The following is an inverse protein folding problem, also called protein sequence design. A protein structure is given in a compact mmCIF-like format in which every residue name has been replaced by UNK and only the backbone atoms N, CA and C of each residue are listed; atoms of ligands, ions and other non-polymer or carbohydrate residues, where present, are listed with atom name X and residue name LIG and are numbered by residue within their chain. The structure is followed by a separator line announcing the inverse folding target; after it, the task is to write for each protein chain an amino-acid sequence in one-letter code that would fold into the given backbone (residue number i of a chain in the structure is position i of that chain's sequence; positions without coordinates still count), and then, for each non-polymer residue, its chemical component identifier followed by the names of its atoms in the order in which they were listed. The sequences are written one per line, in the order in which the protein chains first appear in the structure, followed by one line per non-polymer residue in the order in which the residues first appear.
data_IF_911958836137
#
_entry.id   IF_911958836137
#
_cell.length_a   1.000
_cell.length_b   1.000
_cell.length_c   1.000
_cell.angle_alpha   90.00
_cell.angle_beta   90.00
_cell.angle_gamma   90.00
#
_symmetry.space_group_name_H-M   'P 1'
#
loop_
_entity.id
_entity.type
_entity.pdbx_description
1 polymer ?
#
# COMPACT_ATOMS: atom_id res chain seq x y z
N UNK A 1 -95.85 -3.14 -0.87
CA UNK A 1 -94.50 -2.94 0.28
C UNK A 1 -93.06 -3.34 -0.93
N UNK A 2 -92.47 -3.00 -1.48
CA UNK A 2 -91.52 -2.97 -2.19
C UNK A 2 -89.85 -2.35 -2.07
N UNK A 3 -88.93 -3.05 -2.07
CA UNK A 3 -87.58 -2.08 -1.82
C UNK A 3 -87.15 -1.52 -0.72
N UNK A 4 -87.05 -2.59 0.11
CA UNK A 4 -86.03 -2.30 1.38
C UNK A 4 -85.37 -3.62 1.63
N UNK A 5 -84.25 -4.24 0.83
CA UNK A 5 -83.61 -5.31 1.16
C UNK A 5 -82.89 -5.42 0.85
N UNK A 6 -82.26 -4.73 -0.29
CA UNK A 6 -81.04 -4.69 -1.68
C UNK A 6 -79.99 -3.75 -1.55
N UNK A 7 -79.98 -2.89 -0.46
CA UNK A 7 -79.41 -2.07 -0.54
C UNK A 7 -78.01 -1.77 1.03
N UNK A 8 -78.49 -2.89 1.57
CA UNK A 8 -77.59 -2.94 2.76
C UNK A 8 -76.21 -3.73 2.55
N UNK A 9 -75.95 -3.94 1.18
CA UNK A 9 -74.74 -5.06 0.52
C UNK A 9 -74.36 -4.45 -0.28
N UNK A 10 -74.54 -3.25 -0.72
CA UNK A 10 -73.48 -2.27 -2.05
C UNK A 10 -73.41 -1.24 -0.73
N UNK A 11 -73.31 -1.06 0.12
CA UNK A 11 -72.44 0.34 0.76
C UNK A 11 -71.16 -0.42 1.85
N UNK A 12 -71.37 -1.64 1.92
CA UNK A 12 -69.86 -1.94 2.97
C UNK A 12 -68.88 -2.81 1.91
N UNK A 13 -69.17 -2.71 0.55
CA UNK A 13 -68.25 -2.77 0.45
C UNK A 13 -67.57 -1.98 -1.09
N UNK A 14 -67.71 -0.44 -0.31
CA UNK A 14 -67.39 0.81 -1.15
C UNK A 14 -66.68 1.38 0.27
N UNK A 15 -66.14 0.72 1.33
CA UNK A 15 -65.36 1.48 2.37
C UNK A 15 -63.82 0.55 1.89
N UNK A 16 -63.83 -0.26 1.37
CA UNK A 16 -62.02 -1.02 1.50
C UNK A 16 -61.20 -0.10 1.11
N UNK A 17 -61.47 0.65 -0.44
CA UNK A 17 -60.80 1.39 -0.96
C UNK A 17 -60.10 2.94 -0.72
N UNK A 18 -60.00 3.38 0.62
CA UNK A 18 -59.75 4.38 1.07
C UNK A 18 -58.82 4.28 2.10
N UNK A 19 -57.79 3.27 1.68
CA UNK A 19 -56.41 2.89 2.14
C UNK A 19 -55.11 4.23 1.47
N UNK A 20 -55.57 5.44 2.21
CA UNK A 20 -54.91 6.53 2.52
C UNK A 20 -53.41 5.59 2.80
N UNK A 21 -52.40 4.97 2.41
CA UNK A 21 -51.30 4.75 2.24
C UNK A 21 -50.43 5.83 2.93
N UNK A 22 -50.15 5.82 3.94
CA UNK A 22 -49.21 7.01 4.34
C UNK A 22 -48.39 7.32 3.34
N UNK A 23 -47.75 8.61 2.77
CA UNK A 23 -46.84 8.50 1.67
C UNK A 23 -45.30 8.78 2.95
N UNK A 24 -44.77 7.46 3.49
CA UNK A 24 -43.90 6.96 3.55
C UNK A 24 -42.58 6.65 3.00
N UNK A 25 -42.68 7.63 1.63
CA UNK A 25 -41.52 7.81 0.30
C UNK A 25 -39.84 7.97 1.11
N UNK A 26 -40.68 9.50 1.96
CA UNK A 26 -39.41 10.29 2.74
C UNK A 26 -39.17 9.50 3.78
N UNK A 27 -39.50 8.65 4.68
CA UNK A 27 -38.91 7.70 5.83
C UNK A 27 -38.69 6.41 5.14
N UNK A 28 -38.16 6.07 3.65
CA UNK A 28 -37.83 5.23 2.82
C UNK A 28 -36.14 5.82 2.56
N UNK A 29 -36.55 6.53 1.58
CA UNK A 29 -35.43 7.46 1.21
C UNK A 29 -34.14 7.93 2.28
N UNK A 30 -34.72 8.45 3.45
CA UNK A 30 -34.01 8.97 4.65
C UNK A 30 -33.50 7.47 5.29
N UNK A 31 -33.88 6.04 5.16
CA UNK A 31 -32.98 5.05 5.62
C UNK A 31 -32.06 4.37 4.46
N UNK A 32 -32.34 5.09 3.47
CA UNK A 32 -31.69 3.71 2.02
C UNK A 32 -30.78 5.45 1.37
N UNK A 33 -30.83 6.71 1.48
CA UNK A 33 -30.26 7.71 0.92
C UNK A 33 -28.86 7.22 0.68
N UNK A 34 -28.07 6.79 1.55
CA UNK A 34 -26.53 6.43 1.33
C UNK A 34 -26.34 5.48 0.70
N UNK A 35 -27.05 4.59 0.84
CA UNK A 35 -26.80 3.16 -0.37
C UNK A 35 -27.33 3.35 -1.82
N UNK A 36 -28.64 4.39 -1.75
CA UNK A 36 -29.07 4.73 -3.50
C UNK A 36 -27.76 6.02 -3.94
N UNK A 37 -27.11 6.51 -3.24
CA UNK A 37 -25.52 7.62 -3.97
C UNK A 37 -24.61 6.60 -4.05
N UNK A 38 -24.06 5.80 -3.16
CA UNK A 38 -23.55 4.73 -3.30
C UNK A 38 -23.50 3.89 -4.63
N UNK A 39 -24.83 3.38 -5.28
CA UNK A 39 -25.44 2.78 -6.59
C UNK A 39 -24.81 3.60 -7.56
N UNK A 40 -25.70 5.03 -7.45
CA UNK A 40 -25.61 5.96 -8.40
C UNK A 40 -24.21 6.27 -9.02
N UNK A 41 -23.61 6.68 -8.14
CA UNK A 41 -21.65 6.77 -8.19
C UNK A 41 -20.67 5.86 -9.01
N UNK A 42 -21.54 4.07 -8.04
CA UNK A 42 -20.74 3.06 -8.85
C UNK A 42 -21.19 3.08 -10.21
N UNK A 43 -22.41 3.00 -10.73
CA UNK A 43 -22.95 3.17 -12.15
C UNK A 43 -22.51 4.14 -12.92
N UNK A 44 -21.98 5.43 -12.32
CA UNK A 44 -21.63 6.21 -13.03
C UNK A 44 -19.83 6.23 -13.43
N UNK A 45 -19.19 6.01 -12.60
CA UNK A 45 -17.54 5.71 -12.57
C UNK A 45 -17.04 4.49 -12.02
N UNK A 46 -17.44 3.38 -11.94
CA UNK A 46 -16.67 1.87 -11.53
C UNK A 46 -16.22 1.70 -12.88
N UNK A 47 -15.33 1.21 -12.59
CA UNK A 47 -14.64 0.84 -13.63
C UNK A 47 -15.28 -0.70 -14.61
N UNK A 48 -15.96 -1.43 -13.42
CA UNK A 48 -16.94 -2.51 -14.35
C UNK A 48 -18.40 -2.44 -14.05
N UNK A 49 -18.64 -1.01 -14.26
CA UNK A 49 -20.32 -0.67 -13.86
C UNK A 49 -21.22 -1.96 -14.87
N UNK A 50 -20.96 -2.40 -16.07
CA UNK A 50 -21.89 -3.11 -16.67
C UNK A 50 -21.63 -4.81 -15.67
N UNK A 51 -21.19 -4.55 -14.81
CA UNK A 51 -20.66 -6.14 -14.20
C UNK A 51 -21.19 -6.01 -12.76
N UNK A 52 -21.99 -4.57 -12.35
CA UNK A 52 -22.37 -4.79 -10.88
C UNK A 52 -23.59 -5.74 -10.79
N UNK A 53 -23.75 -6.69 -9.87
CA UNK A 53 -24.70 -7.46 -9.67
C UNK A 53 -26.18 -6.99 -9.41
N UNK A 54 -27.22 -7.36 -10.32
CA UNK A 54 -28.39 -7.00 -9.62
C UNK A 54 -28.91 -7.12 -8.02
N UNK A 55 -29.31 -5.77 -7.33
CA UNK A 55 -29.58 -5.48 -6.26
C UNK A 55 -30.91 -5.69 -5.49
N UNK A 56 -31.44 -5.90 -4.84
CA UNK A 56 -32.47 -6.51 -4.49
C UNK A 56 -32.98 -5.12 -2.95
N UNK A 57 -34.54 -4.71 -3.23
CA UNK A 57 -34.84 -3.56 -2.59
C UNK A 57 -34.51 -4.12 -0.89
N UNK A 58 -34.39 -5.11 -0.75
CA UNK A 58 -33.85 -5.63 0.90
C UNK A 58 -32.69 -4.99 1.19
N UNK A 59 -31.45 -5.18 0.34
CA UNK A 59 -30.27 -4.83 0.59
C UNK A 59 -29.59 -3.38 0.58
N UNK A 60 -30.58 -2.39 0.23
CA UNK A 60 -30.16 -1.05 0.48
C UNK A 60 -30.31 -0.26 1.84
N UNK A 61 -30.49 -0.97 2.91
CA UNK A 61 -31.00 -1.47 4.34
C UNK A 61 -29.51 -1.98 5.45
N UNK A 62 -28.53 -2.41 4.39
CA UNK A 62 -27.62 -2.75 4.85
C UNK A 62 -26.59 -1.45 5.29
N UNK A 63 -26.05 -1.88 6.17
CA UNK A 63 -24.29 -0.81 6.34
C UNK A 63 -23.65 -0.69 4.81
N UNK A 64 -23.55 1.04 4.88
CA UNK A 64 -22.67 1.14 3.43
C UNK A 64 -21.23 0.64 3.06
N UNK A 65 -20.42 -0.25 3.76
CA UNK A 65 -19.39 -1.04 3.51
C UNK A 65 -19.90 -2.00 2.92
N UNK A 66 -21.30 -2.96 3.76
CA UNK A 66 -21.40 -4.03 3.43
C UNK A 66 -22.57 -3.74 2.14
N UNK A 67 -22.90 -2.82 1.74
CA UNK A 67 -24.01 -2.87 0.48
C UNK A 67 -23.09 -2.67 -0.76
N UNK A 68 -21.31 -1.88 -0.69
CA UNK A 68 -20.77 -1.26 -1.50
C UNK A 68 -19.83 -3.10 -2.21
N UNK A 69 -19.81 -3.60 -1.20
CA UNK A 69 -19.58 -5.04 -1.58
C UNK A 69 -20.58 -6.35 -1.68
N UNK A 70 -22.18 -5.85 -2.11
CA UNK A 70 -22.46 -6.50 -2.94
C UNK A 70 -22.69 -6.01 -4.32
N UNK A 71 -22.21 -4.92 -4.54
CA UNK A 71 -21.59 -3.97 -6.23
C UNK A 71 -20.59 -4.70 -6.96
N UNK A 72 -19.31 -4.71 -6.14
CA UNK A 72 -18.17 -4.92 -6.98
C UNK A 72 -18.08 -6.17 -7.41
N UNK A 73 -17.51 -5.89 -8.79
CA UNK A 73 -17.76 -7.39 -9.53
C UNK A 73 -16.50 -8.33 -8.89
N UNK A 74 -16.82 -9.46 -9.03
CA UNK A 74 -16.13 -10.57 -8.07
C UNK A 74 -15.27 -11.09 -9.20
N UNK A 75 -15.98 -11.21 -10.66
CA UNK A 75 -14.99 -12.04 -11.49
C UNK A 75 -13.73 -10.73 -11.81
N UNK A 76 -13.76 -9.66 -11.48
CA UNK A 76 -12.42 -8.57 -12.27
C UNK A 76 -11.19 -9.43 -11.11
N UNK A 77 -10.63 -8.79 -12.07
CA UNK A 77 -8.39 -8.60 -11.81
C UNK A 77 -8.19 -9.94 -11.89
N UNK A 78 -8.63 -11.01 -13.10
CA UNK A 78 -8.25 -12.30 -13.07
C UNK A 78 -9.17 -13.32 -12.25
N UNK A 79 -10.21 -12.94 -11.62
CA UNK A 79 -10.98 -13.65 -10.98
C UNK A 79 -10.65 -13.70 -9.39
N UNK A 80 -9.79 -13.02 -9.05
CA UNK A 80 -9.39 -11.97 -7.49
C UNK A 80 -10.99 -11.49 -7.10
N UNK A 81 -11.93 -10.38 -7.89
CA UNK A 81 -12.55 -9.53 -7.76
C UNK A 81 -12.27 -8.61 -7.70
N UNK A 82 -13.14 -7.41 -7.20
CA UNK A 82 -12.65 -5.98 -6.55
C UNK A 82 -12.53 -5.81 -5.24
N UNK A 83 -11.13 -6.16 -4.40
CA UNK A 83 -10.83 -5.49 -3.06
C UNK A 83 -10.10 -4.34 -2.87
N UNK A 84 -10.57 -3.25 -3.58
CA UNK A 84 -9.75 -2.35 -3.99
C UNK A 84 -11.10 -0.98 -4.37
N UNK A 85 -12.17 -1.63 -4.13
CA UNK A 85 -13.32 -0.50 -3.89
C UNK A 85 -13.49 0.05 -2.40
N UNK A 86 -13.54 0.46 -1.55
CA UNK A 86 -14.05 0.62 -0.34
C UNK A 86 -14.42 2.15 0.35
N UNK A 87 -15.11 2.02 1.23
CA UNK A 87 -15.78 2.98 2.30
C UNK A 87 -14.84 3.50 2.94
N UNK A 88 -14.55 5.00 3.24
CA UNK A 88 -13.68 5.37 4.14
C UNK A 88 -14.45 6.75 5.05
N UNK A 89 -14.81 5.79 6.57
CA UNK A 89 -15.95 7.63 7.23
C UNK A 89 -14.96 8.43 7.95
N UNK A 90 -15.71 10.11 7.57
CA UNK A 90 -14.86 10.98 7.58
C UNK A 90 -14.11 10.75 8.87
N UNK A 91 -14.24 10.35 10.26
CA UNK A 91 -13.94 10.21 11.59
C UNK A 91 -12.50 9.04 11.61
N UNK A 92 -12.64 8.06 10.41
CA UNK A 92 -11.48 7.34 10.33
C UNK A 92 -10.81 7.78 9.31
N UNK A 93 -10.93 9.13 8.14
CA UNK A 93 -10.26 9.68 7.37
C UNK A 93 -9.33 10.73 8.26
N UNK A 94 -10.26 11.29 9.18
CA UNK A 94 -9.10 11.83 10.45
C UNK A 94 -8.71 11.11 11.20
N UNK A 95 -8.82 9.38 11.37
CA UNK A 95 -7.83 8.92 12.70
C UNK A 95 -7.38 7.80 11.70
N UNK A 96 -7.35 7.54 10.24
CA UNK A 96 -6.80 6.60 9.46
C UNK A 96 -6.20 7.12 8.49
N UNK A 97 -5.43 8.10 8.34
CA UNK A 97 -4.47 8.75 7.47
C UNK A 97 -3.26 7.89 8.46
N UNK A 98 -2.92 6.30 7.17
CA UNK A 98 -2.17 5.27 7.97
C UNK A 98 -2.43 5.11 9.38
N UNK A 99 -2.06 3.83 9.35
CA UNK A 99 -2.35 3.54 11.14
C UNK A 99 -1.36 3.87 11.93
N UNK A 100 -0.18 4.38 11.15
CA UNK A 100 1.35 4.82 11.62
C UNK A 100 1.34 6.62 11.31
N UNK A 101 0.20 7.00 10.63
CA UNK A 101 0.06 8.30 10.65
C UNK A 101 -1.19 8.74 11.83
N UNK A 102 -0.68 9.83 12.97
CA UNK A 102 -1.51 10.64 13.47
C UNK A 102 -2.41 10.40 14.55
N UNK A 103 -3.07 9.28 15.07
CA UNK A 103 -3.63 8.98 16.06
C UNK A 103 -3.01 8.35 17.47
N UNK A 104 -1.68 7.50 17.11
CA UNK A 104 -0.93 6.96 18.51
C UNK A 104 -0.33 5.67 17.62
N UNK A 105 1.19 6.16 17.75
CA UNK A 105 2.06 4.61 17.29
C UNK A 105 3.42 4.58 18.31
N UNK A 106 3.76 3.36 18.50
CA UNK A 106 5.31 3.45 19.11
C UNK A 106 6.62 4.13 17.61
N UNK A 107 6.28 3.77 16.50
CA UNK A 107 6.79 4.18 15.49
C UNK A 107 7.64 3.27 14.95
N UNK A 108 6.86 1.57 14.63
CA UNK A 108 8.10 0.80 14.03
C UNK A 108 6.97 -0.37 13.37
N UNK A 109 7.57 -0.74 11.98
CA UNK A 109 6.85 -2.05 11.88
C UNK A 109 7.49 -3.61 12.35
N UNK A 110 6.58 -4.30 12.49
CA UNK A 110 7.17 -5.58 12.34
C UNK A 110 6.42 -7.37 11.66
N UNK A 111 7.21 -7.99 11.78
CA UNK A 111 6.26 -9.48 11.20
C UNK A 111 6.32 -9.79 12.34
N UNK A 112 5.22 -10.58 13.03
CA UNK A 112 5.03 -11.56 13.69
C UNK A 112 5.35 -12.99 13.23
N UNK A 113 6.15 -14.34 14.02
CA UNK A 113 6.06 -15.51 13.06
C UNK A 113 6.35 -16.19 14.25
N UNK A 114 6.11 -17.34 14.22
CA UNK A 114 6.81 -18.55 14.94
C UNK A 114 8.10 -18.93 15.11
N UNK A 115 8.77 -19.44 16.34
CA UNK A 115 10.72 -19.24 16.02
C UNK A 115 10.60 -19.89 14.43
N UNK A 116 11.94 -19.14 14.00
CA UNK A 116 12.06 -18.92 12.87
C UNK A 116 13.21 -20.40 12.82
N UNK A 117 13.69 -20.91 13.73
CA UNK A 117 14.47 -21.66 13.86
C UNK A 117 13.88 -23.48 14.33
N UNK A 118 12.41 -23.11 14.57
CA UNK A 118 11.40 -24.49 14.72
C UNK A 118 12.30 -25.40 15.77
N UNK A 119 12.79 -24.33 17.11
CA UNK A 119 13.03 -25.44 17.95
C UNK A 119 12.05 -25.17 19.21
N UNK A 120 11.37 -24.00 19.15
CA UNK A 120 10.16 -23.77 19.67
C UNK A 120 9.15 -23.25 19.28
N UNK A 121 8.07 -23.22 20.04
CA UNK A 121 6.65 -22.36 19.50
C UNK A 121 6.43 -21.31 20.31
N UNK A 122 7.46 -20.61 20.68
CA UNK A 122 7.45 -19.21 20.94
C UNK A 122 7.09 -18.44 19.40
N UNK A 123 6.78 -17.40 19.98
CA UNK A 123 6.26 -16.18 19.26
C UNK A 123 7.04 -15.17 19.44
N UNK A 124 7.85 -14.51 17.98
CA UNK A 124 8.51 -13.42 17.98
C UNK A 124 7.92 -12.72 16.96
N UNK A 125 8.49 -11.27 16.92
CA UNK A 125 8.12 -10.37 16.69
C UNK A 125 9.59 -9.66 16.04
N UNK A 126 9.99 -9.49 14.84
CA UNK A 126 11.32 -9.40 14.26
C UNK A 126 10.82 -7.76 13.80
N UNK A 127 11.14 -6.94 14.39
CA UNK A 127 10.85 -5.42 13.81
C UNK A 127 11.58 -5.29 12.04
N UNK A 128 11.04 -4.51 11.53
CA UNK A 128 11.34 -4.22 10.12
C UNK A 128 11.87 -3.21 9.74
N UNK A 129 10.95 -2.13 10.07
CA UNK A 129 11.56 -0.80 10.20
C UNK A 129 11.00 0.08 11.29
N UNK A 130 11.68 1.02 11.38
CA UNK A 130 11.23 2.18 12.89
C UNK A 130 11.27 3.26 12.24
N UNK A 131 10.54 4.19 12.75
CA UNK A 131 10.30 5.60 12.26
C UNK A 131 11.71 6.19 13.17
N UNK A 132 12.17 7.72 12.28
CA UNK A 132 12.88 8.40 13.04
C UNK A 132 11.55 9.18 14.07
N UNK A 133 12.29 9.78 15.52
CA UNK A 133 11.57 10.93 16.02
C UNK A 133 10.38 10.20 16.38
N UNK A 134 10.84 8.71 16.75
CA UNK A 134 9.38 8.04 17.53
C UNK A 134 10.10 7.30 18.84
N UNK A 135 9.00 7.13 19.86
CA UNK A 135 9.11 6.02 20.76
C UNK A 135 9.85 5.20 21.12
N UNK A 136 10.04 3.77 19.59
CA UNK A 136 10.47 3.23 19.14
C UNK A 136 12.05 3.60 19.02
N UNK A 137 12.38 4.42 17.84
CA UNK A 137 13.59 4.55 17.93
C UNK A 137 14.28 6.03 19.42
N UNK A 138 13.63 6.19 20.25
CA UNK A 138 14.04 6.92 21.28
C UNK A 138 14.66 5.75 22.21
N UNK A 139 13.51 4.57 22.60
CA UNK A 139 14.20 3.67 23.07
C UNK A 139 15.48 2.63 22.49
N UNK A 140 16.31 2.94 21.29
CA UNK A 140 16.66 2.25 20.58
C UNK A 140 16.83 0.62 19.80
N UNK A 141 15.40 0.51 19.35
CA UNK A 141 14.77 -0.36 19.12
C UNK A 141 15.16 0.54 17.51
N UNK A 142 15.58 -1.22 16.47
CA UNK A 142 16.74 -1.11 15.17
C UNK A 142 15.99 -2.10 14.53
N UNK A 143 15.74 -2.26 12.91
CA UNK A 143 15.66 -3.53 12.63
C UNK A 143 16.55 -4.37 12.49
N UNK A 144 15.78 -5.24 12.57
CA UNK A 144 16.29 -6.66 12.95
C UNK A 144 16.39 -7.31 14.25
N UNK A 145 15.84 -6.65 15.42
CA UNK A 145 15.92 -6.69 16.79
C UNK A 145 14.76 -7.75 16.22
N UNK A 146 14.84 -8.44 17.75
CA UNK A 146 13.47 -9.63 17.77
C UNK A 146 13.15 -9.57 19.26
N UNK A 147 11.58 -9.14 18.94
CA UNK A 147 10.98 -9.19 20.46
C UNK A 147 10.30 -10.29 21.14
N UNK A 148 10.20 -10.73 22.45
CA UNK A 148 9.80 -12.34 22.86
C UNK A 148 8.31 -11.53 23.79
N UNK A 149 8.94 -9.97 24.55
CA UNK A 149 7.65 -10.62 25.27
C UNK A 149 6.89 -8.41 25.86
N UNK A 150 6.40 -8.18 25.95
CA UNK A 150 5.65 -6.62 26.15
C UNK A 150 5.47 -6.48 27.67
N UNK A 151 5.75 -5.45 28.11
CA UNK A 151 5.76 -5.70 29.61
C UNK A 151 6.36 -6.77 30.65
N UNK A 152 5.51 -7.74 31.11
CA UNK A 152 5.62 -8.94 31.73
C UNK A 152 5.01 -10.12 31.13
N UNK A 153 4.53 -9.82 30.08
CA UNK A 153 3.90 -10.87 29.30
C UNK A 153 4.53 -11.24 28.35
N UNK A 154 4.86 -12.80 27.77
CA UNK A 154 5.08 -13.18 26.32
C UNK A 154 4.40 -12.64 25.02
N UNK A 155 5.31 -12.65 24.26
CA UNK A 155 4.38 -12.41 23.09
C UNK A 155 3.49 -13.62 22.67
N UNK A 156 2.34 -13.46 22.24
CA UNK A 156 1.49 -14.36 21.77
C UNK A 156 0.85 -13.42 20.19
N UNK A 157 0.14 -14.43 19.65
CA UNK A 157 -0.84 -14.35 18.14
C UNK A 157 -2.00 -13.40 19.09
N UNK A 158 -2.38 -13.39 20.30
CA UNK A 158 -4.14 -12.32 20.82
C UNK A 158 -2.79 -11.72 21.47
N UNK A 159 -1.70 -10.75 21.54
CA UNK A 159 -1.32 -9.95 22.55
C UNK A 159 -0.28 -8.90 21.56
N UNK A 160 -0.04 -8.92 19.95
CA UNK A 160 1.17 -8.26 19.29
C UNK A 160 -0.01 -6.86 19.22
N UNK A 161 -1.16 -6.85 19.05
CA UNK A 161 -1.38 -5.62 18.87
C UNK A 161 -1.38 -4.58 19.89
N UNK A 162 -0.32 -4.66 21.19
CA UNK A 162 0.48 -3.83 22.30
C UNK A 162 2.18 -3.74 21.52
N UNK A 163 2.68 -4.14 20.40
CA UNK A 163 3.52 -3.65 19.70
C UNK A 163 2.98 -2.58 19.22
N UNK A 164 1.95 -1.89 18.82
CA UNK A 164 1.68 -1.07 17.51
C UNK A 164 1.51 0.54 18.46
N UNK A 165 0.66 0.06 19.82
CA UNK A 165 0.39 1.25 20.60
C UNK A 165 0.19 1.21 21.71
N UNK A 166 0.07 2.16 22.81
CA UNK A 166 -0.21 2.19 24.40
C UNK A 166 0.54 2.87 24.94
N UNK A 167 0.17 2.82 26.26
CA UNK A 167 1.53 3.54 27.47
C UNK A 167 2.30 3.43 27.58
N UNK A 168 3.33 3.89 28.38
CA UNK A 168 4.78 3.58 28.38
C UNK A 168 4.87 2.33 28.61
N UNK A 169 5.50 0.77 28.29
CA UNK A 169 5.81 -0.53 28.25
C UNK A 169 7.43 -0.55 28.60
N UNK A 170 7.21 -1.88 28.25
CA UNK A 170 9.13 -2.83 28.10
C UNK A 170 8.97 -3.91 27.36
N UNK A 171 9.90 -3.62 26.15
CA UNK A 171 10.16 -4.54 25.45
C UNK A 171 11.03 -5.80 25.31
N UNK A 172 10.55 -6.87 25.41
CA UNK A 172 12.23 -7.84 25.70
C UNK A 172 12.91 -7.90 24.82
N UNK A 173 14.17 -7.74 24.31
CA UNK A 173 15.00 -8.09 23.23
C UNK A 173 16.10 -9.52 22.96
N UNK A 174 15.47 -10.00 21.72
CA UNK A 174 16.47 -11.78 22.08
C UNK A 174 17.12 -11.50 20.86
N UNK A 175 18.79 -12.03 21.19
CA UNK A 175 19.47 -12.65 19.39
C UNK A 175 19.37 -14.28 19.52
N UNK A 176 19.67 -14.30 18.02
CA UNK A 176 19.35 -15.52 18.02
C UNK A 176 21.24 -15.74 17.23
N UNK A 177 21.30 -16.76 18.03
CA UNK A 177 23.31 -17.13 18.45
C UNK A 177 23.26 -18.47 17.80
N UNK A 178 24.22 -19.08 17.16
CA UNK A 178 24.74 -20.01 16.11
C UNK A 178 25.97 -20.14 16.86
N UNK A 179 26.16 -21.59 17.41
CA UNK A 179 27.60 -22.25 17.76
C UNK A 179 28.31 -23.01 16.34
N UNK A 180 29.75 -23.24 16.67
CA UNK A 180 30.47 -23.51 15.60
C UNK A 180 30.15 -24.96 14.77
N UNK A 181 29.15 -25.65 15.73
CA UNK A 181 28.52 -27.07 14.88
C UNK A 181 26.66 -26.31 14.26
N UNK A 182 26.31 -25.05 14.33
CA UNK A 182 25.16 -24.37 13.47
C UNK A 182 24.17 -24.57 14.12
N UNK A 183 23.93 -25.05 15.77
CA UNK A 183 23.14 -25.24 16.79
C UNK A 183 22.49 -23.45 16.97
N UNK A 184 21.65 -23.29 16.64
CA UNK A 184 20.60 -22.07 17.11
C UNK A 184 20.24 -22.34 18.59
N UNK A 185 20.56 -20.92 19.23
CA UNK A 185 19.96 -20.67 20.63
C UNK A 185 19.66 -18.76 20.32
N UNK A 186 18.37 -18.93 21.50
CA UNK A 186 18.23 -17.49 21.59
C UNK A 186 18.59 -17.01 23.04
N UNK A 187 19.19 -16.00 23.07
CA UNK A 187 19.39 -15.21 24.20
C UNK A 187 18.93 -14.03 24.13
N UNK A 188 18.64 -13.74 25.66
CA UNK A 188 17.70 -12.40 26.03
C UNK A 188 18.70 -11.42 26.17
N UNK A 189 19.04 -10.48 25.11
CA UNK A 189 19.92 -9.33 25.14
C UNK A 189 19.48 -8.46 26.19
N UNK A 190 18.21 -7.61 26.19
CA UNK A 190 18.39 -6.19 27.14
C UNK A 190 16.63 -6.52 26.93
N UNK A 191 16.07 -5.71 28.40
CA UNK A 191 14.64 -5.13 28.36
C UNK A 191 14.94 -3.92 28.00
N UNK A 192 14.52 -3.00 27.19
CA UNK A 192 14.25 -1.84 26.72
C UNK A 192 12.75 -1.13 27.14
N UNK A 193 12.61 0.03 27.51
CA UNK A 193 11.64 1.16 28.48
C UNK A 193 11.26 1.62 26.95
N UNK A 194 9.94 1.83 26.63
CA UNK A 194 9.54 2.41 25.31
C UNK A 194 8.12 3.12 26.20
N UNK A 195 8.95 4.61 26.00
CA UNK A 195 7.41 5.83 26.21
C UNK A 195 5.88 5.34 25.21
N UNK A 196 5.32 5.97 25.91
CA UNK A 196 3.70 6.12 25.46
C UNK A 196 4.03 6.33 24.14
N UNK A 197 2.98 5.29 23.67
CA UNK A 197 2.77 6.22 21.84
C UNK A 197 2.08 7.90 21.78
N UNK A 198 2.76 8.16 20.23
CA UNK A 198 2.15 9.75 20.09
C UNK A 198 2.11 9.19 18.80
N UNK A 199 1.84 10.14 17.99
CA UNK A 199 1.47 10.56 16.56
C UNK A 199 3.07 10.45 16.31
N UNK A 200 3.26 9.84 15.42
CA UNK A 200 4.45 9.88 14.49
C UNK A 200 4.39 10.35 13.18
N UNK A 201 5.45 11.10 12.45
CA UNK A 201 5.28 11.51 11.44
C UNK A 201 6.42 10.38 10.42
N UNK A 202 5.68 9.85 9.11
CA UNK A 202 6.02 8.94 8.28
C UNK A 202 6.90 10.20 7.01
N UNK A 203 7.73 9.86 7.26
CA UNK A 203 8.36 10.65 5.85
C UNK A 203 8.49 9.68 4.74
N UNK A 204 7.75 9.67 4.10
CA UNK A 204 8.51 8.86 2.76
C UNK A 204 9.72 8.85 2.02
N UNK A 205 10.71 10.18 2.69
CA UNK A 205 12.10 9.91 2.18
C UNK A 205 12.64 9.17 3.52
N UNK A 206 12.58 7.72 3.08
CA UNK A 206 13.54 7.41 4.74
C UNK A 206 15.48 7.18 4.85
N UNK A 207 15.28 7.13 3.54
CA UNK A 207 16.87 7.06 3.23
C UNK A 207 17.25 7.80 1.82
N UNK A 208 18.29 8.39 1.48
CA UNK A 208 18.70 9.03 0.59
C UNK A 208 20.13 9.45 0.42
N UNK A 209 20.75 8.06 -0.04
CA UNK A 209 22.57 8.41 -0.19
C UNK A 209 23.35 8.42 -1.28
N UNK A 210 24.23 8.14 -1.38
CA UNK A 210 25.19 7.82 -2.49
C UNK A 210 26.37 7.12 -1.57
N UNK A 211 26.57 6.03 -2.41
CA UNK A 211 27.48 4.83 -2.30
C UNK A 211 28.68 4.98 -3.34
N UNK A 212 30.22 4.71 -3.01
CA UNK A 212 31.21 5.13 -3.81
C UNK A 212 32.35 3.19 -3.27
N UNK A 213 31.55 2.38 -4.49
CA UNK A 213 31.90 1.14 -4.36
C UNK A 213 32.41 0.39 -5.45
N UNK A 214 33.63 0.28 -5.30
CA UNK A 214 34.61 -0.69 -6.64
C UNK A 214 34.76 0.14 -7.63
N UNK A 215 35.14 2.50 -7.39
CA UNK A 215 34.99 2.51 -8.47
C UNK A 215 33.61 3.82 -9.23
N UNK A 216 32.63 3.13 -8.30
CA UNK A 216 31.55 3.21 -9.09
C UNK A 216 30.61 3.80 -8.36
N UNK A 217 30.13 5.44 -8.45
CA UNK A 217 28.62 6.16 -7.58
C UNK A 217 27.32 5.32 -7.96
N UNK A 218 26.98 5.26 -6.60
CA UNK A 218 25.25 4.49 -6.32
C UNK A 218 24.64 5.28 -5.48
N UNK A 219 23.67 5.44 -6.80
CA UNK A 219 22.59 6.30 -5.75
C UNK A 219 21.61 5.66 -5.09
N UNK A 220 21.37 5.98 -4.01
CA UNK A 220 20.05 4.71 -3.49
C UNK A 220 18.81 5.78 -2.72
N UNK A 221 17.45 4.76 -2.58
CA UNK A 221 16.63 5.80 -2.27
C UNK A 221 15.64 4.73 -1.79
N UNK A 222 15.45 4.76 -0.25
CA UNK A 222 14.08 4.15 0.12
C UNK A 222 13.00 5.04 0.19
N UNK A 223 11.98 4.89 -0.66
CA UNK A 223 11.02 6.06 -0.96
C UNK A 223 9.70 4.61 -0.58
N UNK A 224 8.78 5.54 0.03
CA UNK A 224 8.05 4.18 1.34
C UNK A 224 6.72 4.67 1.09
N UNK A 225 6.94 5.96 0.63
CA UNK A 225 4.72 6.38 0.21
C UNK A 225 5.07 7.68 -1.25
N UNK A 226 4.14 7.36 -1.92
CA UNK A 226 4.04 8.30 -2.80
C UNK A 226 3.13 9.10 -2.72
N UNK A 227 3.14 10.21 -1.44
CA UNK A 227 2.37 11.09 -1.32
C UNK A 227 3.13 12.34 -1.30
N UNK A 228 2.12 13.49 -1.66
CA UNK A 228 2.14 14.99 -1.91
C UNK A 228 2.86 15.34 -0.46
N UNK A 229 2.57 15.23 0.53
CA UNK A 229 2.81 16.40 1.89
C UNK A 229 2.54 15.65 3.28
N UNK A 230 2.60 15.75 4.67
CA UNK A 230 2.61 15.43 5.50
C UNK A 230 1.03 15.34 5.45
N UNK A 231 0.08 15.61 5.24
CA UNK A 231 -1.44 15.82 5.57
C UNK A 231 -2.00 14.72 4.07
N UNK A 232 -0.88 14.24 3.51
CA UNK A 232 -1.39 13.19 2.44
C UNK A 232 -2.57 13.99 1.47
N UNK A 233 -2.90 14.88 1.21
CA UNK A 233 -3.65 15.44 0.33
C UNK A 233 -3.09 16.42 -0.91
N UNK A 234 -3.68 15.89 -2.33
CA UNK A 234 -3.21 15.94 -3.56
C UNK A 234 -2.69 17.73 -3.56
N UNK A 235 -2.96 18.62 -2.46
CA UNK A 235 -2.79 20.36 -2.96
C UNK A 235 -1.44 20.27 -2.31
N UNK A 236 -0.86 19.37 -0.92
CA UNK A 236 0.58 19.41 -0.59
C UNK A 236 1.28 19.20 -1.22
N UNK A 237 2.42 19.77 -1.07
CA UNK A 237 3.72 20.17 -2.25
C UNK A 237 5.11 19.78 -1.45
N UNK A 238 4.99 19.72 -0.13
CA UNK A 238 6.40 19.95 0.82
C UNK A 238 7.16 18.78 0.49
N UNK A 239 6.67 17.06 0.04
CA UNK A 239 7.40 15.79 -0.33
C UNK A 239 7.15 16.21 -1.81
N UNK A 240 7.23 16.77 -2.20
CA UNK A 240 7.03 17.24 -4.05
C UNK A 240 8.68 17.89 -3.78
N UNK A 241 8.49 18.94 -3.28
CA UNK A 241 10.23 19.76 -2.87
C UNK A 241 10.98 19.19 -2.66
N UNK A 242 10.69 18.42 -1.58
CA UNK A 242 11.97 17.23 -1.10
C UNK A 242 12.29 16.54 -1.94
N UNK A 243 11.30 15.61 -2.54
CA UNK A 243 11.80 14.88 -3.91
C UNK A 243 13.04 15.79 -4.64
N UNK A 244 12.17 16.93 -5.30
CA UNK A 244 13.47 17.80 -6.18
C UNK A 244 14.48 18.08 -5.56
N UNK A 245 14.58 18.36 -3.89
CA UNK A 245 15.69 18.19 -3.66
C UNK A 245 17.02 17.39 -3.24
N UNK A 246 16.26 16.20 -3.38
CA UNK A 246 16.94 15.08 -2.80
C UNK A 246 18.04 14.59 -4.67
N UNK A 247 16.90 14.57 -5.92
CA UNK A 247 17.19 14.40 -7.30
C UNK A 247 18.06 15.57 -7.37
N UNK A 248 18.28 17.08 -7.16
CA UNK A 248 18.91 18.06 -7.46
C UNK A 248 20.16 17.60 -6.65
N UNK A 249 20.39 17.40 -5.49
CA UNK A 249 21.68 16.74 -5.03
C UNK A 249 22.43 15.07 -5.74
N UNK A 250 21.29 14.31 -6.00
CA UNK A 250 21.81 13.16 -7.12
C UNK A 250 22.38 14.00 -8.40
N UNK A 251 21.27 14.61 -9.26
CA UNK A 251 22.02 15.10 -10.11
C UNK A 251 23.70 15.48 -9.86
N UNK A 252 23.92 16.85 -9.03
CA UNK A 252 25.33 16.93 -8.76
C UNK A 252 26.08 16.12 -8.54
N UNK A 253 25.69 15.09 -8.46
CA UNK A 253 26.72 13.89 -7.73
C UNK A 253 27.39 13.23 -8.69
N UNK A 254 26.38 12.94 -9.95
CA UNK A 254 26.66 12.62 -11.18
C UNK A 254 26.77 10.14 -11.13
N UNK A 255 25.70 9.80 -10.12
CA UNK A 255 25.91 8.80 -9.82
C UNK A 255 25.52 8.04 -11.18
N UNK A 256 26.59 6.67 -11.29
CA UNK A 256 26.85 5.78 -12.81
C UNK A 256 25.55 4.73 -12.68
N UNK A 257 24.95 4.23 -11.19
CA UNK A 257 23.44 3.49 -11.37
C UNK A 257 23.14 4.33 -9.88
N UNK A 258 21.20 4.02 -10.10
CA UNK A 258 20.28 4.17 -9.33
C UNK A 258 19.55 3.03 -8.50
N UNK A 259 19.55 2.76 -7.35
CA UNK A 259 18.97 1.81 -6.88
C UNK A 259 17.94 2.26 -5.98
N UNK A 260 16.17 2.08 -6.42
CA UNK A 260 15.39 2.31 -5.95
C UNK A 260 14.73 1.40 -4.71
N UNK A 261 14.47 1.54 -3.59
CA UNK A 261 13.97 0.73 -2.93
C UNK A 261 12.88 0.33 -2.49
N UNK A 262 11.47 0.41 -2.88
CA UNK A 262 10.05 0.28 -2.92
C UNK A 262 9.93 -1.12 -2.05
N UNK A 263 10.36 -1.67 -1.34
CA UNK A 263 9.96 -3.47 -1.23
C UNK A 263 9.14 -2.73 0.60
N UNK A 264 8.73 -1.71 0.84
CA UNK A 264 8.33 -1.49 1.79
C UNK A 264 7.18 -0.38 1.39
N UNK A 265 6.66 -0.15 -0.29
CA UNK A 265 5.64 0.85 -0.34
C UNK A 265 4.78 0.57 -1.38
N UNK A 266 3.53 0.78 -0.22
CA UNK A 266 2.38 0.70 -1.11
C UNK A 266 1.46 1.53 -2.12
N UNK A 267 2.19 2.16 -2.58
CA UNK A 267 1.89 2.95 -3.70
C UNK A 267 1.64 4.79 -3.20
N UNK A 268 0.49 4.91 -3.91
CA UNK A 268 0.08 5.99 -3.33
C UNK A 268 -0.15 7.11 -4.60
N UNK A 269 -0.07 8.40 -4.98
CA UNK A 269 -0.44 9.50 -5.46
C UNK A 269 0.02 9.06 -7.42
N UNK A 270 -0.37 9.19 -8.16
CA UNK A 270 -0.17 8.74 -10.00
C UNK A 270 0.95 10.09 -9.95
N UNK A 271 0.21 11.31 -9.53
CA UNK A 271 1.07 12.60 -9.52
C UNK A 271 2.78 12.40 -9.54
N UNK A 272 2.54 11.75 -8.14
CA UNK A 272 4.20 11.77 -7.29
C UNK A 272 5.21 10.40 -8.33
N UNK A 273 4.40 9.43 -8.58
CA UNK A 273 4.82 8.45 -9.52
C UNK A 273 5.31 9.21 -10.97
N UNK A 274 4.41 10.11 -11.77
CA UNK A 274 5.02 10.88 -12.56
C UNK A 274 6.12 11.67 -12.46
N UNK A 275 5.79 12.05 -11.45
CA UNK A 275 7.15 12.87 -11.25
C UNK A 275 8.64 11.98 -10.88
N UNK A 276 8.22 10.95 -9.82
CA UNK A 276 9.30 10.30 -10.09
C UNK A 276 9.95 9.79 -11.31
N UNK A 277 8.68 8.99 -11.87
CA UNK A 277 9.06 8.73 -13.33
C UNK A 277 9.94 9.86 -14.29
N UNK A 278 9.72 11.17 -14.26
CA UNK A 278 10.59 11.88 -14.35
C UNK A 278 11.77 12.47 -14.20
N UNK A 279 12.01 12.13 -13.29
CA UNK A 279 13.19 11.59 -12.85
C UNK A 279 14.04 11.11 -13.11
N UNK A 280 13.82 9.93 -13.53
CA UNK A 280 14.47 8.90 -13.87
C UNK A 280 14.53 8.73 -15.27
N UNK A 281 13.38 8.96 -16.18
CA UNK A 281 13.32 8.45 -17.34
C UNK A 281 14.79 9.19 -17.96
N UNK A 282 15.04 8.14 -19.60
CA UNK A 282 16.05 9.30 -20.08
C UNK A 282 15.72 10.78 -20.57
N UNK A 283 16.28 11.81 -20.57
CA UNK A 283 15.96 13.19 -20.95
C UNK A 283 15.27 13.53 -21.98
N UNK A 284 15.51 12.54 -23.24
CA UNK A 284 15.41 12.52 -24.38
C UNK A 284 13.70 12.64 -24.40
N UNK A 285 13.14 11.72 -23.59
CA UNK A 285 11.63 11.34 -23.25
C UNK A 285 11.01 12.15 -22.10
N UNK A 286 11.31 13.29 -21.74
CA UNK A 286 10.60 14.33 -21.06
C UNK A 286 9.76 14.91 -21.91
N UNK A 287 8.35 14.97 -21.90
CA UNK A 287 7.03 15.05 -22.24
C UNK A 287 6.52 14.18 -22.95
N UNK A 288 7.00 12.97 -23.23
CA UNK A 288 5.94 11.98 -23.79
C UNK A 288 5.50 11.29 -22.70
N UNK A 289 3.94 10.29 -22.88
CA UNK A 289 3.07 10.22 -22.08
C UNK A 289 3.95 9.10 -21.20
N UNK A 290 3.58 9.24 -19.88
CA UNK A 290 4.61 8.46 -18.84
C UNK A 290 3.66 7.17 -18.88
N UNK A 291 1.96 7.82 -18.32
CA UNK A 291 0.96 6.71 -17.89
C UNK A 291 -0.11 7.41 -18.82
N UNK A 292 -1.19 6.56 -18.86
CA UNK A 292 -2.41 6.75 -19.30
C UNK A 292 -3.49 6.01 -18.19
N UNK A 293 -4.53 6.61 -17.86
CA UNK A 293 -5.52 6.16 -17.47
C UNK A 293 -6.60 5.81 -18.04
N UNK A 294 -7.25 4.87 -17.55
CA UNK A 294 -8.29 4.12 -18.51
C UNK A 294 -9.62 3.94 -17.85
N UNK A 295 -10.23 4.98 -18.24
CA UNK A 295 -12.13 4.60 -17.78
C UNK A 295 -12.51 3.98 -18.10
N UNK A 296 -13.84 3.56 -17.64
CA UNK A 296 -15.16 2.50 -18.79
C UNK A 296 -15.12 3.59 -19.24
N UNK A 297 -16.07 3.24 -20.71
CA UNK A 297 -16.74 3.34 -21.75
C UNK A 297 -17.60 4.40 -21.97
N UNK A 298 -18.02 5.02 -20.38
CA UNK A 298 -19.16 5.65 -20.91
C UNK A 298 -18.72 7.30 -19.93
N UNK A 299 -17.57 6.96 -19.92
CA UNK A 299 -16.12 8.02 -19.27
C UNK A 299 -15.81 9.21 -20.02
N UNK A 300 -16.27 10.53 -20.03
CA UNK A 300 -15.71 11.51 -20.85
C UNK A 300 -14.68 12.74 -20.34
N UNK A 301 -13.43 12.55 -20.46
CA UNK A 301 -12.67 11.55 -21.20
C UNK A 301 -12.78 9.87 -20.78
N UNK A 302 -12.83 9.36 -21.76
CA UNK A 302 -12.44 7.83 -21.27
C UNK A 302 -10.73 8.11 -21.25
N UNK A 303 -9.68 8.48 -21.68
CA UNK A 303 -8.52 8.18 -21.81
C UNK A 303 -7.90 9.68 -20.96
N UNK A 304 -7.28 9.50 -19.81
CA UNK A 304 -6.21 10.76 -19.70
C UNK A 304 -4.68 10.29 -19.58
N UNK A 305 -3.79 11.25 -20.22
CA UNK A 305 -2.24 10.79 -20.28
C UNK A 305 -1.58 11.93 -19.38
N UNK A 306 -0.73 11.24 -18.79
CA UNK A 306 -0.02 11.68 -17.26
C UNK A 306 1.72 12.01 -18.41
N UNK A 307 1.87 12.57 -19.22
CA UNK A 307 3.42 13.43 -19.66
C UNK A 307 4.03 13.31 -18.33
N UNK A 308 5.55 12.95 -18.65
CA UNK A 308 6.53 13.36 -18.02
C UNK A 308 6.84 14.61 -18.16
N UNK A 309 7.10 15.16 -16.65
CA UNK A 309 6.92 16.61 -16.46
C UNK A 309 8.44 17.53 -16.84
N UNK A 310 8.39 17.83 -18.33
CA UNK A 310 9.46 18.65 -18.71
C UNK A 310 10.03 19.66 -17.91
N UNK A 311 9.42 20.38 -16.77
CA UNK A 311 9.65 21.13 -16.11
C UNK A 311 10.38 20.74 -14.65
N UNK A 312 10.72 19.62 -14.27
CA UNK A 312 11.73 18.41 -13.80
C UNK A 312 13.05 18.58 -14.16
N UNK A 313 13.40 18.84 -15.32
CA UNK A 313 14.14 18.67 -16.80
C UNK A 313 15.94 19.10 -15.64
N UNK A 314 15.99 19.99 -14.83
CA UNK A 314 17.10 20.26 -14.63
C UNK A 314 17.67 19.10 -13.49
N UNK A 315 17.14 18.46 -12.75
CA UNK A 315 16.85 17.24 -11.76
C UNK A 315 16.93 15.99 -12.36
N UNK A 316 16.42 16.23 -13.22
CA UNK A 316 16.34 14.47 -14.32
C UNK A 316 17.69 14.11 -14.33
N UNK A 317 18.14 12.75 -13.70
CA UNK A 317 19.20 11.86 -14.12
C UNK A 317 19.63 11.41 -15.26
N UNK A 318 18.67 11.21 -16.47
CA UNK A 318 19.03 10.29 -17.57
C UNK A 318 19.36 9.48 -17.82
N UNK A 319 18.97 8.35 -16.71
CA UNK A 319 19.04 7.50 -16.64
C UNK A 319 18.96 5.80 -17.83
N UNK A 320 19.73 5.05 -18.11
CA UNK A 320 19.66 4.36 -18.98
C UNK A 320 19.67 2.90 -18.45
N UNK A 321 19.55 2.53 -16.77
CA UNK A 321 19.28 1.34 -16.17
C UNK A 321 18.85 1.52 -14.69
N UNK A 322 18.23 1.33 -14.39
CA UNK A 322 16.99 1.48 -12.99
C UNK A 322 17.45 -0.15 -12.23
N UNK A 323 17.75 0.01 -11.00
CA UNK A 323 17.48 -1.16 -10.01
C UNK A 323 16.20 -0.88 -8.90
N UNK A 324 15.43 -1.93 -8.91
CA UNK A 324 14.49 -1.79 -7.97
C UNK A 324 13.64 -2.92 -7.02
N UNK A 325 14.32 -2.18 -5.59
CA UNK A 325 14.02 -3.23 -4.57
C UNK A 325 12.78 -3.62 -4.57
N UNK A 326 11.98 -4.77 -4.45
CA UNK A 326 10.31 -5.07 -4.57
C UNK A 326 10.31 -5.95 -3.19
N UNK A 327 9.19 -6.11 -2.62
CA UNK A 327 9.09 -6.89 -1.59
C UNK A 327 6.70 -7.44 -2.52
N UNK A 328 6.12 -8.81 -1.47
CA UNK A 328 5.02 -8.59 -1.85
C UNK A 328 3.99 -7.81 -1.51
N UNK A 329 4.82 -6.93 -0.47
CA UNK A 329 4.08 -5.26 -0.16
C UNK A 329 4.58 -4.29 -1.15
N UNK A 330 5.13 -4.10 -2.03
CA UNK A 330 5.43 -3.19 -3.30
C UNK A 330 3.85 -3.18 -4.16
N UNK A 331 3.11 -2.55 -4.43
CA UNK A 331 1.82 -1.97 -4.45
C UNK A 331 1.60 -0.71 -5.69
N UNK A 332 0.72 -0.76 -6.62
CA UNK A 332 0.26 0.43 -6.63
C UNK A 332 1.02 1.43 -7.51
N UNK A 333 1.12 2.47 -7.08
CA UNK A 333 1.99 3.48 -7.79
C UNK A 333 3.32 3.04 -8.10
N UNK A 334 3.69 2.31 -7.01
CA UNK A 334 4.82 1.42 -7.10
C UNK A 334 5.23 0.65 -8.05
N UNK A 335 4.53 -0.13 -8.53
CA UNK A 335 4.28 -1.04 -9.63
C UNK A 335 3.81 -0.09 -11.05
N UNK A 336 3.52 1.14 -11.26
CA UNK A 336 2.96 1.88 -12.43
C UNK A 336 4.68 2.58 -11.93
N UNK A 337 5.18 2.67 -11.77
CA UNK A 337 6.33 3.47 -11.68
C UNK A 337 7.61 2.47 -12.71
N UNK A 338 7.89 0.94 -12.23
CA UNK A 338 8.23 -0.25 -12.99
C UNK A 338 7.89 -0.50 -13.96
N UNK A 339 6.49 -0.32 -14.09
CA UNK A 339 5.66 -0.23 -16.09
C UNK A 339 5.99 0.54 -16.54
N UNK A 340 5.50 1.50 -16.31
CA UNK A 340 5.78 3.03 -17.14
C UNK A 340 7.40 3.66 -17.67
N UNK A 341 8.27 3.12 -16.97
CA UNK A 341 9.34 3.13 -17.39
C UNK A 341 9.97 2.50 -18.00
N UNK A 342 9.49 1.30 -18.00
CA UNK A 342 9.84 -0.14 -18.92
C UNK A 342 10.22 0.36 -20.42
N UNK A 343 9.10 1.25 -20.94
CA UNK A 343 8.95 1.46 -22.59
C UNK A 343 10.13 2.53 -22.85
N UNK A 344 10.60 3.09 -21.75
CA UNK A 344 11.68 4.03 -21.84
C UNK A 344 12.87 3.76 -22.08
N UNK A 345 13.69 3.00 -20.92
CA UNK A 345 14.56 2.74 -20.01
C UNK A 345 14.78 0.99 -20.90
N UNK A 346 13.64 0.32 -21.48
CA UNK A 346 14.28 -0.83 -21.78
C UNK A 346 14.03 -1.81 -20.03
N UNK A 347 13.10 -2.90 -20.91
CA UNK A 347 12.94 -3.76 -19.53
C UNK A 347 13.09 -4.37 -19.15
N UNK A 348 14.82 -5.33 -20.18
CA UNK A 348 16.00 -5.58 -19.44
C UNK A 348 16.52 -4.79 -18.19
N UNK A 349 16.76 -3.24 -18.65
CA UNK A 349 17.41 -2.59 -17.96
C UNK A 349 16.19 -1.82 -17.18
N UNK A 350 15.36 -1.99 -16.51
CA UNK A 350 14.88 -1.80 -15.57
C UNK A 350 14.47 -3.30 -14.57
N UNK A 351 15.86 -3.51 -13.55
CA UNK A 351 15.89 -4.83 -12.91
C UNK A 351 15.49 -4.61 -11.43
N UNK A 352 14.25 -5.40 -11.28
CA UNK A 352 13.80 -5.99 -10.29
C UNK A 352 13.71 -7.16 -9.51
N UNK A 353 14.21 -6.51 -8.41
CA UNK A 353 15.30 -7.85 -7.53
C UNK A 353 14.16 -7.93 -6.29
N UNK A 354 14.20 -9.25 -5.40
CA UNK A 354 13.01 -8.87 -4.16
C UNK A 354 12.14 -10.06 -4.37
N UNK A 355 10.78 -9.70 -3.91
CA UNK A 355 9.83 -10.40 -4.11
C UNK A 355 8.40 -9.98 -5.29
N UNK A 356 7.78 -11.16 -5.98
CA UNK A 356 6.66 -10.61 -6.73
C UNK A 356 5.56 -9.15 -5.95
N UNK A 357 5.50 -8.35 -6.81
CA UNK A 357 4.69 -7.11 -6.27
C UNK A 357 3.45 -7.81 -6.14
N UNK A 358 2.52 -6.83 -5.31
CA UNK A 358 0.64 -6.99 -5.20
C UNK A 358 0.12 -7.44 -6.53
N UNK A 359 0.15 -6.94 -7.34
CA UNK A 359 -0.72 -6.88 -8.98
C UNK A 359 -2.10 -5.75 -9.18
N UNK A 360 -1.43 -5.04 -8.25
CA UNK A 360 -2.71 -3.58 -8.45
C UNK A 360 -2.31 -2.70 -9.38
N UNK A 361 -3.23 -2.92 -10.97
CA UNK A 361 -2.56 -1.89 -11.72
C UNK A 361 -4.34 -0.91 -12.01
N UNK A 362 -4.69 -0.76 -10.87
CA UNK A 362 -6.15 0.32 -11.04
C UNK A 362 -5.78 1.38 -10.26
N UNK A 363 -6.84 2.06 -10.57
CA UNK A 363 -6.92 3.35 -9.83
C UNK A 363 -7.72 3.98 -9.45
N UNK A 364 -8.31 4.53 -7.95
CA UNK A 364 -9.76 4.88 -7.53
C UNK A 364 -9.46 6.78 -7.55
N UNK A 365 -10.51 7.12 -7.61
CA UNK A 365 -10.67 8.40 -7.13
C UNK A 365 -11.83 8.33 -5.95
N UNK A 366 -12.19 9.92 -5.05
CA UNK A 366 -12.81 9.61 -3.85
C UNK A 366 -13.61 10.53 -4.48
N UNK A 367 -14.88 10.32 -3.86
CA UNK A 367 -16.40 10.66 -4.11
C UNK A 367 -16.40 11.03 -2.75
N UNK A 368 -17.54 12.33 -2.47
CA UNK A 368 -17.77 12.75 -1.22
C UNK A 368 -19.51 13.52 -1.42
N UNK A 369 -20.08 12.85 -0.48
CA UNK A 369 -21.40 13.94 -0.39
C UNK A 369 -21.77 14.27 1.06
N UNK A 370 -21.71 15.95 1.08
CA UNK A 370 -22.01 16.79 2.49
C UNK A 370 -23.38 16.14 3.44
N UNK A 371 -24.15 15.16 2.83
CA UNK A 371 -25.09 14.92 3.64
C UNK A 371 -24.49 13.38 4.35
N UNK A 372 -23.52 12.90 4.15
CA UNK A 372 -22.62 11.81 4.55
C UNK A 372 -21.20 11.66 5.67
N UNK A 373 -21.64 10.68 6.56
CA UNK A 373 -20.25 10.84 6.88
C UNK A 373 -19.07 9.99 6.56
N UNK A 374 -19.07 10.11 5.21
CA UNK A 374 -17.80 9.19 4.57
C UNK A 374 -17.64 9.76 3.40
N UNK A 375 -16.42 8.78 2.70
CA UNK A 375 -16.12 8.85 1.48
C UNK A 375 -15.94 8.03 0.82
N UNK A 376 -16.60 7.61 -0.22
CA UNK A 376 -16.44 6.43 -1.37
C UNK A 376 -15.60 6.41 -2.30
N UNK A 377 -14.64 5.53 -2.35
CA UNK A 377 -13.30 4.95 -2.99
C UNK A 377 -13.03 4.09 -3.98
N UNK A 378 -14.33 4.01 -5.30
CA UNK A 378 -14.52 3.36 -6.16
C UNK A 378 -12.76 2.89 -7.29
N UNK A 379 -12.58 1.76 -7.95
CA UNK A 379 -11.65 1.93 -9.12
C UNK A 379 -12.45 2.16 -9.88
N UNK A 380 -12.00 2.83 -10.72
CA UNK A 380 -12.16 3.74 -11.49
C UNK A 380 -11.58 3.92 -12.72
N UNK A 381 -10.32 3.46 -12.96
CA UNK A 381 -9.68 3.54 -14.19
C UNK A 381 -8.38 2.33 -14.04
N UNK A 382 -8.00 1.31 -15.21
CA UNK A 382 -6.65 1.03 -15.19
C UNK A 382 -5.54 2.22 -15.34
N UNK A 383 -4.60 1.43 -15.71
CA UNK A 383 -3.20 2.72 -15.20
C UNK A 383 -2.37 2.24 -16.23
N UNK A 384 -2.44 2.30 -17.62
CA UNK A 384 -1.55 1.88 -18.66
C UNK A 384 -0.19 2.56 -18.62
N UNK A 385 0.49 2.07 -19.09
CA UNK A 385 2.42 2.24 -19.85
C UNK A 385 2.35 2.78 -21.45
N UNK A 386 3.10 4.23 -21.67
CA UNK A 386 3.02 4.25 -22.69
C UNK A 386 2.51 3.22 -24.09
N UNK A 387 2.74 2.13 -24.03
CA UNK A 387 2.67 1.08 -24.92
C UNK A 387 1.12 0.28 -24.74
N UNK A 388 0.28 0.98 -23.53
CA UNK A 388 -0.99 0.69 -23.91
C UNK A 388 -1.24 -0.58 -22.94
N UNK A 389 0.04 -0.97 -22.04
CA UNK A 389 0.18 -2.12 -21.68
C UNK A 389 -0.19 -2.13 -19.71
N UNK A 390 -1.18 -2.71 -19.09
CA UNK A 390 -1.26 -2.81 -17.46
C UNK A 390 -1.16 -4.36 -17.23
N UNK A 391 0.03 -5.36 -17.53
CA UNK A 391 -0.01 -6.99 -17.68
C UNK A 391 0.59 -7.11 -16.39
N UNK A 392 0.11 -6.95 -15.38
CA UNK A 392 0.71 -6.73 -14.20
C UNK A 392 -0.69 -7.50 -13.33
N UNK A 393 -1.30 -7.95 -13.38
CA UNK A 393 -2.62 -8.17 -12.08
C UNK A 393 -2.26 -9.33 -11.38
N UNK A 394 -0.76 -10.05 -11.23
CA UNK A 394 -0.60 -11.08 -10.22
C UNK A 394 0.69 -10.70 -9.82
N UNK A 395 1.34 -9.34 -9.87
CA UNK A 395 2.58 -9.00 -9.27
C UNK A 395 3.20 -8.62 -10.71
N UNK A 396 4.19 -8.00 -10.37
CA UNK A 396 5.67 -7.97 -11.19
C UNK A 396 6.49 -8.77 -10.82
N UNK A 397 6.96 -10.13 -11.32
CA UNK A 397 7.81 -10.95 -11.00
C UNK A 397 9.33 -10.41 -11.32
N UNK A 398 10.09 -10.32 -10.36
CA UNK A 398 11.34 -10.07 -9.82
C UNK A 398 12.18 -10.77 -11.05
N UNK A 399 13.49 -10.69 -11.46
CA UNK A 399 14.17 -10.95 -12.97
C UNK A 399 15.21 -11.64 -11.18
N UNK A 400 15.30 -11.13 -10.05
CA UNK A 400 16.27 -11.77 -9.65
C UNK A 400 15.95 -11.88 -7.54
N UNK A 401 15.23 -13.02 -7.66
CA UNK A 401 14.49 -13.75 -6.06
C UNK A 401 14.71 -13.92 -5.19
N UNK A 402 15.05 -12.33 -4.38
CA UNK A 402 15.43 -12.37 -2.67
C UNK A 402 14.49 -11.54 -1.90
N UNK A 403 14.62 -13.05 -0.94
CA UNK A 403 13.82 -12.68 0.32
C UNK A 403 13.99 -12.66 1.28
N UNK A 404 14.69 -11.17 2.03
CA UNK A 404 14.25 -10.79 3.25
C UNK A 404 13.66 -12.11 4.37
N UNK A 405 12.93 -12.23 4.20
CA UNK A 405 11.41 -12.73 4.99
C UNK A 405 11.56 -14.41 5.37
N UNK A 406 12.21 -15.00 4.51
CA UNK A 406 13.04 -16.50 4.41
C UNK A 406 14.34 -16.41 5.63
N UNK A 407 14.91 -15.28 5.48
CA UNK A 407 16.36 -14.96 6.48
C UNK A 407 16.18 -15.39 7.70
N UNK A 408 16.80 -16.34 8.55
CA UNK A 408 16.69 -16.45 9.90
C UNK A 408 18.13 -15.45 10.74
N UNK A 409 18.97 -15.19 9.89
CA UNK A 409 20.08 -14.35 10.17
C UNK A 409 19.37 -12.94 10.28
N UNK A 410 20.41 -12.20 11.17
CA UNK A 410 19.62 -10.87 11.26
C UNK A 410 19.88 -9.41 10.05
N UNK A 411 18.51 -8.88 10.38
CA UNK A 411 18.32 -8.20 9.54
C UNK A 411 19.10 -6.99 9.56
N UNK A 412 20.07 -6.28 8.58
CA UNK A 412 20.76 -5.10 9.20
C UNK A 412 19.77 -3.89 8.49
N UNK A 413 20.03 -2.68 9.10
CA UNK A 413 19.80 -1.57 8.83
C UNK A 413 19.79 -1.18 7.15
N UNK A 414 18.49 -0.73 7.19
CA UNK A 414 18.38 -0.58 5.94
C UNK A 414 19.31 0.81 5.16
N UNK A 415 19.91 0.47 4.20
CA UNK A 415 21.15 1.54 3.87
C UNK A 415 22.51 0.90 3.91
N UNK A 416 22.69 -0.29 4.97
CA UNK A 416 23.77 -0.61 5.83
C UNK A 416 24.18 -1.41 4.03
N UNK A 417 25.23 -1.40 3.50
CA UNK A 417 26.09 -1.98 2.18
C UNK A 417 25.90 -3.08 2.96
N UNK A 418 25.85 -3.98 3.48
CA UNK A 418 25.86 -5.42 4.28
C UNK A 418 24.13 -6.13 4.15
N UNK A 419 23.36 -5.34 4.30
CA UNK A 419 22.02 -5.54 3.85
C UNK A 419 21.41 -6.24 2.66
N UNK A 420 20.82 -7.45 2.94
CA UNK A 420 21.00 -8.77 2.06
C UNK A 420 20.04 -8.09 0.58
N UNK A 421 19.23 -7.37 0.33
CA UNK A 421 18.59 -6.49 -0.85
C UNK A 421 19.89 -5.71 -1.69
N UNK A 422 20.68 -5.21 -0.46
CA UNK A 422 21.30 -3.52 -1.10
C UNK A 422 22.56 -4.46 -1.75
N UNK A 423 23.41 -5.09 -0.66
CA UNK A 423 24.06 -5.71 -0.73
C UNK A 423 24.38 -6.66 -2.38
N UNK A 424 23.63 -7.53 -2.47
CA UNK A 424 23.67 -8.41 -3.52
C UNK A 424 22.99 -7.47 -5.13
N UNK A 425 22.44 -6.30 -4.76
CA UNK A 425 22.61 -5.24 -5.79
C UNK A 425 23.79 -4.76 -6.26
N UNK A 426 23.92 -4.13 -5.26
CA UNK A 426 25.69 -3.64 -5.36
C UNK A 426 26.63 -3.99 -5.82
N UNK A 427 26.67 -5.89 -5.25
CA UNK A 427 27.23 -6.86 -5.85
C UNK A 427 27.06 -6.83 -7.44
N UNK A 428 25.84 -6.95 -7.92
CA UNK A 428 25.46 -7.10 -9.32
C UNK A 428 25.70 -5.80 -10.35
N UNK A 429 25.36 -4.61 -10.02
CA UNK A 429 26.22 -3.62 -10.46
C UNK A 429 27.60 -4.05 -10.40
N UNK A 430 28.54 -4.12 -9.57
CA UNK A 430 29.75 -3.90 -9.92
C UNK A 430 30.40 -5.22 -10.27
N UNK A 431 30.10 -6.58 -10.58
CA UNK A 431 30.65 -7.41 -11.10
C UNK A 431 29.61 -8.16 -11.82
N UNK A 432 28.45 -8.00 -11.71
CA UNK A 432 27.29 -8.60 -12.72
C UNK A 432 27.08 -9.73 -11.95
N UNK A 433 27.38 -10.09 -10.94
CA UNK A 433 26.94 -11.56 -10.19
C UNK A 433 25.74 -10.81 -8.89
N UNK A 434 24.90 -11.55 -8.56
CA UNK A 434 24.20 -11.88 -7.46
C UNK A 434 24.74 -13.21 -6.80
N UNK A 435 26.03 -12.50 -5.41
CA UNK A 435 26.33 -13.49 -4.51
C UNK A 435 25.89 -14.58 -4.10
N UNK A 436 24.26 -14.07 -3.43
CA UNK A 436 23.36 -14.79 -2.58
C UNK A 436 21.91 -15.03 -2.88
N UNK A 437 22.36 -15.47 -4.61
CA UNK A 437 20.67 -16.25 -5.19
C UNK A 437 20.35 -17.63 -4.32
N UNK A 438 18.95 -17.54 -4.09
CA UNK A 438 18.54 -19.13 -3.34
C UNK A 438 19.33 -20.30 -4.00
N UNK A 439 20.21 -20.82 -3.06
CA UNK A 439 20.56 -22.24 -3.83
C UNK A 439 19.55 -23.01 -3.08
N UNK A 440 19.36 -24.43 -3.65
CA UNK A 440 18.83 -25.61 -3.05
C UNK A 440 18.62 -25.96 -1.35
N UNK A 441 19.20 -25.38 -1.19
CA UNK A 441 20.30 -26.10 0.68
C UNK A 441 20.24 -24.83 1.47
N UNK A 442 20.03 -23.95 1.47
CA UNK A 442 20.12 -22.64 2.37
C UNK A 442 18.91 -23.02 3.17
N UNK A 443 19.47 -22.34 4.56
CA UNK A 443 19.07 -22.24 6.04
C UNK A 443 17.44 -21.51 5.66
N UNK A 444 16.39 -21.89 5.26
CA UNK A 444 15.27 -21.17 5.25
C UNK A 444 14.24 -21.46 6.44
N UNK A 445 14.11 -20.15 7.13
CA UNK A 445 12.83 -20.21 8.46
C UNK A 445 11.83 -21.38 7.90
N UNK A 446 12.20 -21.96 9.38
CA UNK A 446 10.86 -22.93 9.54
C UNK A 446 9.91 -22.22 10.30
N UNK A 447 9.80 -21.32 10.76
CA UNK A 447 9.12 -20.31 10.96
C UNK A 447 8.04 -19.74 10.25
N UNK A 448 6.51 -20.03 10.92
CA UNK A 448 5.28 -19.38 10.28
C UNK A 448 5.22 -17.85 10.34
N UNK A 449 4.85 -16.90 9.58
CA UNK A 449 4.65 -15.70 9.83
C UNK A 449 3.02 -15.71 9.83
N UNK A 450 3.05 -15.49 10.99
CA UNK A 450 1.56 -15.25 11.36
C UNK A 450 0.98 -14.13 10.77
N UNK A 451 1.46 -12.71 11.19
CA UNK A 451 1.10 -11.25 11.01
C UNK A 451 2.26 -10.42 10.27
N UNK A 452 2.06 -9.58 9.55
CA UNK A 452 2.75 -8.49 9.02
C UNK A 452 1.95 -7.16 9.39
N UNK A 453 2.77 -5.91 10.22
CA UNK A 453 2.35 -4.73 10.59
C UNK A 453 2.48 -4.07 8.68
N UNK A 454 3.15 -4.05 7.76
CA UNK A 454 3.20 -3.46 7.27
C UNK A 454 1.79 -3.53 6.03
N UNK A 455 1.28 -4.44 6.10
CA UNK A 455 -0.63 -4.64 5.61
C UNK A 455 -1.47 -3.10 6.22
N UNK A 456 -0.91 -2.67 7.19
CA UNK A 456 -1.76 -1.99 8.05
C UNK A 456 -1.27 -0.20 7.16
N UNK A 457 -0.41 -0.73 5.97
CA UNK A 457 0.09 0.51 4.95
C UNK A 457 -0.44 -0.08 3.63
N UNK A 458 -1.03 -1.09 3.44
CA UNK A 458 -1.55 -1.45 2.41
C UNK A 458 -2.83 -0.32 1.85
N UNK A 459 -2.92 0.54 0.93
CA UNK A 459 -3.44 1.30 0.22
C UNK A 459 -4.64 0.35 -1.15
N UNK A 460 -5.56 0.58 -1.14
CA UNK A 460 -6.55 0.04 -1.68
C UNK A 460 -6.72 0.02 -3.23
N UNK A 461 -5.58 1.17 -3.52
CA UNK A 461 -5.71 1.55 -4.95
C UNK A 461 -4.69 2.82 -5.53
N UNK A 462 -4.26 3.15 -6.69
CA UNK A 462 -3.70 3.91 -7.64
C UNK A 462 -4.33 5.20 -6.86
N UNK A 463 -4.06 6.65 -6.42
CA UNK A 463 -4.72 7.37 -5.79
C UNK A 463 -4.33 8.86 -6.82
N UNK A 464 -6.09 9.11 -7.85
CA UNK A 464 -5.41 10.21 -9.06
C UNK A 464 -5.84 11.69 -8.41
N UNK A 465 -6.68 11.72 -7.07
CA UNK A 465 -7.19 13.00 -6.78
C UNK A 465 -6.72 13.10 -5.09
#
# INVERSE_FOLDING_TARGET
MKHIRSTFFLLTTLFIMASCGEDRSGEYYALVGENLWIEQIMKEHYLWYDSIPAIKETDYFAEPENFLQKLVYTKAQNGKGDPYSYIETKETSDAARSYLQRTSTYGFDFELMTDPTGISSHVFARILFVLPNSPASEAGLERGNWISAIGKEELTNNNYGYLMEGGNTTFARESLVFDEEGNSSWIATDTVKVAASRPVELNPFYIDTIYEVSGRKIAYMVYNEFSTGPNNQATDTEYREQMKQIFARFKGQSPDAFILDLRYNPGGYLSCATDLGSYLAPAVDLGKVFCTTLYNNISDPQKVDFPLNTGLASENLNLSKLYVLTSKFTASASEAVINCLRPYIGTENVVVIGETTVGKNVAMEPYQDERYNFILWPVVAYVLNSAGQANYVNGITPDFTLSERNLISPLYPLGDTQEYLLKNTIAYITTGSMPDLPQAEEQVSKGKIIYNSLIRRSMNGIRLR
#
